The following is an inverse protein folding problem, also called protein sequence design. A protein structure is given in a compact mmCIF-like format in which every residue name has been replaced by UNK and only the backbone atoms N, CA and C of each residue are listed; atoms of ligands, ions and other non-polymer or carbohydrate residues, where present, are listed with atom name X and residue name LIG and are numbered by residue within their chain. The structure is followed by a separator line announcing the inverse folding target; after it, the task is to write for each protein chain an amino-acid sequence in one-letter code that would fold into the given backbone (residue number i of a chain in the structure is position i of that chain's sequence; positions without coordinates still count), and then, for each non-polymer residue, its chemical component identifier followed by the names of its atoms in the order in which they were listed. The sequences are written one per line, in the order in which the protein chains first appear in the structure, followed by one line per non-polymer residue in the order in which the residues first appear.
data_IF_393276938629
#
_entry.id   IF_393276938629
#
_cell.length_a   1.000
_cell.length_b   1.000
_cell.length_c   1.000
_cell.angle_alpha   90.00
_cell.angle_beta   90.00
_cell.angle_gamma   90.00
#
_symmetry.space_group_name_H-M   'P 1'
#
loop_
_entity.id
_entity.type
_entity.pdbx_description
1 polymer ?
#
# COMPACT_ATOMS: atom_id res chain seq x y z
N UNK A 1 16.36 17.47 4.28
CA UNK A 1 15.92 18.87 4.79
C UNK A 1 14.73 18.87 5.69
N UNK A 2 14.45 18.41 6.60
CA UNK A 2 13.48 18.87 7.79
C UNK A 2 12.94 20.10 7.57
N UNK A 3 11.84 19.96 7.27
CA UNK A 3 10.70 21.04 7.63
C UNK A 3 10.61 22.19 8.72
N UNK A 4 10.63 22.98 8.79
CA UNK A 4 10.79 24.32 10.21
C UNK A 4 9.27 24.60 10.52
N UNK A 5 8.53 24.89 11.63
CA UNK A 5 7.50 25.37 11.94
C UNK A 5 7.14 26.79 11.11
N UNK A 6 7.98 27.61 11.23
CA UNK A 6 8.26 28.95 10.37
C UNK A 6 7.95 28.31 9.10
N UNK A 7 8.65 27.08 8.41
CA UNK A 7 8.03 26.89 6.50
C UNK A 7 7.03 26.12 6.67
N UNK A 8 6.69 25.28 7.68
CA UNK A 8 5.37 24.22 7.49
C UNK A 8 4.46 25.67 7.83
N UNK A 9 4.25 26.38 8.72
CA UNK A 9 3.13 27.50 8.67
C UNK A 9 3.09 28.32 7.42
N UNK A 10 4.30 29.27 6.91
CA UNK A 10 3.96 29.42 5.47
C UNK A 10 3.30 29.15 4.91
N UNK A 11 3.66 27.80 4.54
CA UNK A 11 2.87 26.85 3.18
C UNK A 11 1.70 27.07 3.46
N UNK A 12 1.33 26.61 4.74
CA UNK A 12 -0.18 26.71 5.22
C UNK A 12 -0.96 27.83 5.08
N UNK A 13 -0.28 28.51 5.22
CA UNK A 13 -0.97 29.96 5.30
C UNK A 13 -1.39 30.40 3.72
N UNK A 14 -0.19 30.52 2.81
CA UNK A 14 -0.18 30.24 1.67
C UNK A 14 -1.42 29.60 0.34
N UNK A 15 -1.71 28.58 1.14
CA UNK A 15 -2.38 27.73 0.20
C UNK A 15 -4.24 27.50 1.54
N UNK A 16 -4.06 28.29 2.42
CA UNK A 16 -4.97 28.41 3.65
C UNK A 16 -6.79 28.62 2.82
N UNK A 17 -6.66 29.06 1.67
CA UNK A 17 -8.48 29.56 0.88
C UNK A 17 -8.41 27.59 0.13
N UNK A 18 -7.81 27.01 0.55
CA UNK A 18 -7.89 25.77 -0.57
C UNK A 18 -8.00 24.53 0.14
N UNK A 19 -8.26 24.38 1.78
CA UNK A 19 -8.54 23.60 2.43
C UNK A 19 -7.76 22.62 2.34
N UNK A 20 -6.06 22.91 2.77
CA UNK A 20 -4.91 22.33 2.28
C UNK A 20 -4.93 20.85 3.42
N UNK A 21 -4.46 19.38 2.42
CA UNK A 21 -4.35 18.61 3.39
C UNK A 21 -3.62 18.48 4.11
N UNK A 22 -2.80 18.57 5.15
CA UNK A 22 -1.83 17.90 6.12
C UNK A 22 -1.15 16.57 6.10
N UNK A 23 0.19 16.65 5.23
CA UNK A 23 0.72 15.32 5.63
C UNK A 23 1.75 14.88 6.66
N UNK A 24 1.80 14.29 7.72
CA UNK A 24 2.01 14.05 8.98
C UNK A 24 3.74 12.80 8.66
N UNK A 25 4.68 13.33 7.55
CA UNK A 25 5.57 11.93 7.65
C UNK A 25 7.00 12.58 7.89
N UNK A 26 7.24 12.95 9.38
CA UNK A 26 8.68 13.08 9.74
C UNK A 26 8.99 14.15 10.70
N UNK A 27 7.91 15.19 10.30
CA UNK A 27 7.80 16.49 10.92
C UNK A 27 7.72 16.64 12.43
N UNK A 28 8.82 17.26 13.49
CA UNK A 28 9.10 16.73 14.77
C UNK A 28 8.42 17.95 15.92
N UNK A 29 7.61 18.84 15.62
CA UNK A 29 7.06 19.44 16.13
C UNK A 29 5.40 19.60 16.65
N UNK A 30 5.03 18.44 16.40
CA UNK A 30 3.13 18.70 16.27
C UNK A 30 2.52 19.38 16.81
N UNK A 31 2.94 19.15 18.10
CA UNK A 31 2.37 20.40 19.16
C UNK A 31 2.15 21.41 18.78
N UNK A 32 3.71 22.10 18.41
CA UNK A 32 3.39 23.88 18.11
C UNK A 32 2.86 23.74 16.43
N UNK A 33 2.63 22.72 16.22
CA UNK A 33 2.26 23.21 14.24
C UNK A 33 0.08 23.22 14.70
N UNK A 34 0.04 22.14 15.98
CA UNK A 34 -1.58 22.36 16.39
C UNK A 34 -1.94 23.44 16.67
N UNK A 35 -1.07 24.11 17.73
CA UNK A 35 -1.43 25.39 18.81
C UNK A 35 -1.61 26.42 17.56
N UNK A 36 -0.47 26.76 16.60
CA UNK A 36 -0.51 27.56 15.49
C UNK A 36 -1.78 27.48 14.86
N UNK A 37 -1.97 26.63 14.26
CA UNK A 37 -3.19 26.04 13.43
C UNK A 37 -4.51 26.70 14.10
N UNK A 38 -4.61 26.37 16.12
CA UNK A 38 -6.13 26.94 17.25
C UNK A 38 -6.94 26.61 16.43
N UNK A 39 -8.10 27.03 16.00
CA UNK A 39 -9.27 26.85 15.23
C UNK A 39 -9.63 25.89 14.18
N UNK A 40 -8.58 26.79 13.37
CA UNK A 40 -8.39 25.89 12.14
C UNK A 40 -8.16 24.41 12.16
N UNK A 41 -7.71 24.28 13.10
CA UNK A 41 -7.23 22.68 13.32
C UNK A 41 -8.40 21.97 13.27
N UNK A 42 -9.54 21.85 13.64
CA UNK A 42 -10.56 21.63 13.47
C UNK A 42 -11.66 20.96 13.01
N UNK A 43 -11.06 21.98 11.23
CA UNK A 43 -11.74 21.95 10.06
C UNK A 43 -10.63 21.25 9.08
N UNK A 44 -9.27 20.91 9.33
CA UNK A 44 -7.95 20.10 8.83
C UNK A 44 -8.50 18.96 8.34
N UNK A 45 -7.69 18.73 7.33
CA UNK A 45 -7.88 17.02 7.16
C UNK A 45 -6.35 16.42 7.42
N UNK A 46 -6.03 15.90 8.29
CA UNK A 46 -4.60 15.40 8.66
C UNK A 46 -4.56 13.87 8.26
N UNK A 47 -3.48 13.91 7.29
CA UNK A 47 -3.10 12.61 6.92
C UNK A 47 -1.95 11.85 7.67
N UNK A 48 -1.57 10.78 8.68
CA UNK A 48 -1.01 10.53 8.99
C UNK A 48 -0.15 9.47 8.91
N UNK A 49 1.32 9.49 8.33
CA UNK A 49 2.10 8.25 8.24
C UNK A 49 2.76 7.68 9.45
N UNK A 50 2.15 6.25 9.16
CA UNK A 50 2.14 5.53 10.92
C UNK A 50 3.32 5.66 11.46
N UNK A 51 4.66 5.48 10.57
CA UNK A 51 5.95 5.40 11.20
C UNK A 51 6.66 6.57 11.63
N UNK A 52 5.90 7.97 11.31
CA UNK A 52 6.28 8.97 11.70
C UNK A 52 5.35 9.72 12.28
N UNK A 53 4.21 9.39 12.70
CA UNK A 53 3.35 9.88 13.63
C UNK A 53 2.45 9.04 14.69
N UNK A 54 3.37 8.34 15.76
CA UNK A 54 2.25 7.22 16.46
C UNK A 54 1.63 7.97 17.45
N UNK A 55 1.18 7.81 18.03
CA UNK A 55 -0.59 7.91 18.96
C UNK A 55 -0.07 9.10 20.08
N UNK A 56 1.38 9.38 20.40
CA UNK A 56 1.85 10.59 21.55
C UNK A 56 1.59 11.93 20.04
N UNK A 57 1.76 11.88 18.98
CA UNK A 57 2.07 12.68 17.90
C UNK A 57 0.47 12.98 17.63
N UNK A 58 -0.50 12.29 17.19
CA UNK A 58 -1.57 12.51 16.75
C UNK A 58 -2.92 12.92 17.44
N UNK A 59 -2.71 12.98 18.79
CA UNK A 59 -3.50 13.14 19.95
C UNK A 59 -3.26 14.66 19.74
N UNK A 60 -2.65 15.73 19.44
CA UNK A 60 -2.54 17.07 19.23
C UNK A 60 -3.53 17.21 18.04
N UNK A 61 -4.19 16.29 17.29
CA UNK A 61 -5.21 16.59 16.15
C UNK A 61 -6.14 16.40 16.56
N UNK A 62 -6.83 15.80 17.61
CA UNK A 62 -7.88 15.33 17.78
C UNK A 62 -9.20 16.55 17.47
N UNK A 63 -10.10 15.76 16.67
CA UNK A 63 -11.27 16.65 16.81
C UNK A 63 -11.17 17.26 15.14
N UNK A 64 -10.48 16.81 14.27
CA UNK A 64 -9.79 17.57 13.13
C UNK A 64 -10.48 15.96 12.02
N UNK A 65 -10.20 15.72 10.59
CA UNK A 65 -10.95 14.61 9.69
C UNK A 65 -9.17 14.60 10.19
N UNK A 66 -8.98 12.95 10.20
CA UNK A 66 -7.70 11.99 10.31
C UNK A 66 -7.41 10.80 10.08
N UNK A 67 -6.72 11.04 9.15
CA UNK A 67 -6.66 9.62 8.21
C UNK A 67 -5.08 8.91 8.46
N UNK A 68 -5.62 7.49 8.68
CA UNK A 68 -3.97 6.87 8.56
C UNK A 68 -3.35 5.92 8.01
N UNK A 69 -1.95 6.24 7.40
CA UNK A 69 -1.51 5.27 6.46
C UNK A 69 -0.09 4.47 7.37
N UNK A 70 -0.84 3.40 7.13
CA UNK A 70 -0.07 2.26 7.56
C UNK A 70 0.49 1.51 6.20
N UNK A 71 1.75 1.43 6.26
CA UNK A 71 2.67 0.24 5.22
C UNK A 71 2.49 -1.37 6.00
N UNK A 72 1.42 -1.58 4.98
CA UNK A 72 1.08 -3.29 5.03
C UNK A 72 2.13 -3.96 4.61
N UNK A 73 2.92 -3.54 3.65
CA UNK A 73 3.52 -4.43 2.50
C UNK A 73 5.15 -4.36 3.31
N UNK A 74 5.34 -5.57 3.99
CA UNK A 74 6.62 -6.27 4.36
C UNK A 74 7.75 -6.34 3.29
N UNK A 75 8.77 -5.70 3.09
CA UNK A 75 9.78 -5.39 1.89
C UNK A 75 10.61 -6.37 2.37
N UNK A 76 10.98 -7.59 1.09
CA UNK A 76 12.28 -8.26 1.08
C UNK A 76 12.70 -8.69 -0.11
N UNK A 77 13.62 -9.09 -0.01
CA UNK A 77 13.86 -9.58 -1.41
C UNK A 77 12.93 -10.84 -2.08
N UNK A 78 12.83 -10.45 -3.53
CA UNK A 78 11.75 -11.45 -4.00
C UNK A 78 11.65 -12.77 -3.59
N UNK A 79 13.35 -13.48 -3.42
CA UNK A 79 13.34 -14.93 -3.69
C UNK A 79 13.11 -15.16 -1.73
N UNK A 80 12.75 -13.98 -1.02
CA UNK A 80 12.43 -14.71 0.62
C UNK A 80 11.15 -14.81 0.75
N UNK A 81 9.81 -14.30 0.31
CA UNK A 81 9.08 -14.40 0.25
C UNK A 81 8.40 -15.79 0.74
N UNK A 82 7.73 -15.52 1.76
CA UNK A 82 6.75 -16.50 2.25
C UNK A 82 5.58 -16.69 0.92
N UNK A 83 5.10 -17.57 1.09
CA UNK A 83 3.76 -17.94 -0.06
C UNK A 83 1.86 -17.01 0.30
N UNK A 84 2.29 -16.53 1.75
CA UNK A 84 1.47 -16.00 2.46
C UNK A 84 2.21 -15.06 3.48
N UNK A 85 1.27 -14.12 3.42
CA UNK A 85 1.60 -13.01 4.79
C UNK A 85 0.40 -11.90 4.92
N UNK A 86 0.24 -11.86 6.22
CA UNK A 86 -0.65 -10.58 6.58
C UNK A 86 -0.19 -9.63 6.40
N UNK A 87 -1.09 -8.63 5.31
CA UNK A 87 -0.93 -7.34 5.08
C UNK A 87 -1.60 -6.37 5.45
N UNK A 88 -2.63 -5.70 5.79
CA UNK A 88 -3.57 -5.03 7.16
C UNK A 88 -4.71 -5.80 7.61
N UNK A 89 -5.42 -5.32 9.22
CA UNK A 89 -6.76 -5.01 9.27
C UNK A 89 -7.17 -3.44 9.14
N UNK A 90 -5.74 -2.60 8.65
CA UNK A 90 -6.55 -1.29 8.94
C UNK A 90 -7.71 -0.75 8.34
N UNK A 91 -7.72 -1.34 7.40
CA UNK A 91 -9.08 -0.94 6.41
C UNK A 91 -10.58 -1.15 7.09
N UNK A 92 -10.51 -2.57 8.08
CA UNK A 92 -11.69 -2.52 9.18
C UNK A 92 -11.52 -1.87 10.62
N UNK A 93 -10.40 -1.42 10.77
CA UNK A 93 -10.01 -0.99 12.60
C UNK A 93 -9.84 0.43 12.54
N UNK A 94 -9.44 1.09 11.06
CA UNK A 94 -9.21 2.65 11.17
C UNK A 94 -10.20 3.88 12.50
N UNK A 95 -11.47 3.33 12.68
CA UNK A 95 -12.17 3.37 13.48
C UNK A 95 -12.32 3.55 14.81
N UNK A 96 -12.03 2.36 15.02
CA UNK A 96 -11.65 1.93 16.61
C UNK A 96 -10.51 2.48 16.72
N UNK A 97 -9.72 3.29 16.14
CA UNK A 97 -7.63 4.14 16.43
C UNK A 97 -8.39 5.16 16.56
N UNK A 98 -10.02 5.67 16.31
CA UNK A 98 -9.99 7.32 16.53
C UNK A 98 -9.86 8.14 15.16
N UNK A 99 -9.82 7.08 14.08
CA UNK A 99 -9.60 7.53 12.84
C UNK A 99 -10.57 8.40 11.90
N UNK A 100 -10.91 8.80 10.68
CA UNK A 100 -11.86 9.06 10.11
C UNK A 100 -11.82 8.43 8.55
N UNK A 101 -10.64 7.46 8.66
CA UNK A 101 -10.29 6.75 7.27
C UNK A 101 -8.87 6.59 7.35
N UNK A 102 -8.60 5.89 6.07
CA UNK A 102 -7.37 5.23 6.50
C UNK A 102 -6.48 5.08 4.82
N UNK A 103 -5.07 4.90 4.90
CA UNK A 103 -4.76 4.29 3.16
C UNK A 103 -3.70 3.01 3.46
N UNK A 104 -2.51 3.00 2.79
CA UNK A 104 -1.53 2.19 2.80
C UNK A 104 -0.55 2.95 1.30
N UNK A 105 0.68 1.82 1.24
CA UNK A 105 1.50 2.29 -0.10
C UNK A 105 1.29 0.76 -0.78
N UNK A 106 0.19 0.38 -0.68
CA UNK A 106 -0.13 -0.84 -2.17
C UNK A 106 0.54 -1.98 -1.45
N UNK A 107 0.88 -3.01 -2.48
CA UNK A 107 1.78 -4.01 -2.45
C UNK A 107 3.26 -3.28 -3.41
N UNK A 108 3.88 -2.06 -2.62
CA UNK A 108 5.28 -1.28 -3.34
C UNK A 108 6.02 -1.02 -2.04
N UNK A 109 5.22 -0.47 -0.87
CA UNK A 109 5.60 0.04 0.34
C UNK A 109 5.98 1.26 0.73
N UNK A 110 6.23 2.03 1.57
CA UNK A 110 6.77 3.43 1.42
C UNK A 110 8.21 3.45 1.51
N UNK A 111 8.86 2.47 0.67
CA UNK A 111 10.36 2.72 0.51
C UNK A 111 10.69 3.27 -0.85
N UNK A 112 11.16 4.56 -0.91
CA UNK A 112 11.68 4.81 -2.52
C UNK A 112 13.30 4.47 -2.28
N UNK A 113 13.53 3.97 -3.87
CA UNK A 113 14.94 3.83 -4.50
C UNK A 113 15.31 4.44 -5.53
N UNK A 114 16.23 5.06 -6.06
CA UNK A 114 16.48 5.31 -7.74
C UNK A 114 17.27 4.38 -7.92
N UNK A 115 15.88 3.54 -8.93
CA UNK A 115 16.37 2.70 -9.57
C UNK A 115 15.71 0.73 -8.85
N UNK A 116 16.06 -0.08 -9.87
CA UNK A 116 16.03 -1.37 -9.42
C UNK A 116 17.48 -1.78 -9.76
N UNK A 117 17.13 -2.72 -8.52
CA UNK A 117 18.39 -3.62 -8.26
C UNK A 117 17.69 -4.52 -9.59
N UNK A 118 19.15 -5.94 -9.69
CA UNK A 118 18.94 -7.16 -10.51
C UNK A 118 17.63 -7.72 -10.14
N UNK A 119 16.71 -8.31 -11.04
CA UNK A 119 15.78 -8.96 -10.38
C UNK A 119 16.26 -10.74 -10.90
N UNK A 120 16.54 -10.91 -9.61
CA UNK A 120 17.00 -12.36 -9.28
C UNK A 120 16.16 -13.52 -8.84
N UNK A 121 14.73 -12.96 -8.52
CA UNK A 121 13.55 -13.40 -9.07
C UNK A 121 12.64 -12.54 -9.09
N UNK A 122 11.35 -13.00 -10.30
CA UNK A 122 10.28 -12.16 -9.81
C UNK A 122 9.14 -12.85 -9.04
N UNK A 123 8.52 -12.07 -8.57
CA UNK A 123 7.66 -11.82 -7.92
C UNK A 123 6.26 -10.95 -8.23
N UNK A 124 4.84 -11.79 -8.06
CA UNK A 124 3.84 -11.08 -8.28
C UNK A 124 2.87 -11.50 -7.57
N UNK A 125 2.64 -10.22 -6.65
CA UNK A 125 1.81 -9.69 -5.42
C UNK A 125 0.45 -9.19 -5.43
N UNK A 126 -0.85 -9.94 -4.79
CA UNK A 126 -1.73 -10.06 -5.09
C UNK A 126 -2.76 -9.98 -3.37
N UNK A 127 -2.98 -9.09 -3.12
CA UNK A 127 -3.91 -8.89 -1.54
C UNK A 127 -5.50 -9.52 -2.04
N UNK A 128 -5.60 -10.31 -1.24
CA UNK A 128 -7.34 -10.76 -0.86
C UNK A 128 -8.24 -10.33 0.75
N UNK A 129 -8.95 -9.71 0.61
CA UNK A 129 -9.89 -9.85 2.11
C UNK A 129 -10.12 -11.12 2.59
N UNK A 130 -10.17 -11.82 3.53
CA UNK A 130 -10.13 -13.01 4.06
C UNK A 130 -11.64 -12.69 4.95
N UNK A 131 -12.80 -13.20 4.50
CA UNK A 131 -14.16 -12.75 4.96
C UNK A 131 -14.56 -14.68 6.16
N UNK A 132 -13.31 -15.23 6.83
CA UNK A 132 -13.68 -15.91 7.41
C UNK A 132 -12.35 -16.30 8.83
N UNK A 133 -11.51 -14.61 8.41
CA UNK A 133 -10.54 -13.99 9.23
C UNK A 133 -10.94 -12.79 9.80
N UNK A 134 -11.75 -12.28 10.29
CA UNK A 134 -12.50 -10.97 10.74
C UNK A 134 -12.29 -9.76 9.37
N UNK A 135 -12.72 -10.29 8.21
CA UNK A 135 -12.01 -9.21 7.07
C UNK A 135 -10.81 -9.25 6.93
N UNK A 136 -9.58 -9.37 7.81
CA UNK A 136 -8.85 -9.28 7.72
C UNK A 136 -7.98 -8.89 6.06
N UNK A 137 -6.94 -8.77 5.51
CA UNK A 137 -6.29 -8.42 4.26
C UNK A 137 -4.40 -9.29 4.69
N UNK A 138 -4.82 -10.10 3.74
CA UNK A 138 -3.60 -10.80 3.24
C UNK A 138 -3.41 -10.50 2.03
N UNK A 139 -1.78 -10.57 1.90
CA UNK A 139 -1.23 -10.89 0.38
C UNK A 139 -0.68 -12.36 0.23
N UNK A 140 -0.76 -12.65 -1.01
CA UNK A 140 -0.11 -13.80 -1.78
C UNK A 140 1.24 -13.32 -2.17
N UNK A 141 2.50 -13.97 -1.86
CA UNK A 141 3.57 -13.88 -3.14
C UNK A 141 3.92 -15.24 -3.55
N UNK A 142 3.31 -15.01 -5.61
CA UNK A 142 3.98 -15.98 -5.95
C UNK A 142 5.29 -15.87 -6.44
N UNK A 143 6.46 -16.26 -6.14
CA UNK A 143 7.50 -16.23 -6.60
C UNK A 143 8.18 -17.36 -7.23
N UNK A 144 9.00 -16.80 -8.78
CA UNK A 144 9.86 -17.77 -9.71
C UNK A 144 10.75 -19.01 -9.23
N UNK A 145 10.95 -19.86 -9.57
CA UNK A 145 11.16 -21.31 -9.02
C UNK A 145 13.12 -20.91 -9.20
N UNK A 146 13.29 -20.49 -10.39
CA UNK A 146 14.43 -19.58 -10.05
C UNK A 146 15.30 -18.22 -9.96
N UNK A 147 16.39 -18.53 -9.46
CA UNK A 147 16.12 -17.33 -8.50
C UNK A 147 18.10 -16.91 -8.45
N UNK A 148 18.70 -17.68 -9.27
CA UNK A 148 20.55 -17.93 -8.75
C UNK A 148 20.76 -16.60 -9.50
N UNK A 149 20.20 -16.40 -10.43
CA UNK A 149 21.25 -15.39 -11.86
C UNK A 149 20.23 -14.25 -11.83
N UNK A 150 20.64 -13.40 -12.58
CA UNK A 150 19.48 -11.88 -13.04
C UNK A 150 19.19 -12.35 -14.47
N UNK A 151 19.51 -13.08 -14.99
CA UNK A 151 18.85 -13.49 -16.63
C UNK A 151 17.06 -14.21 -16.53
N UNK A 152 16.92 -14.30 -17.76
CA UNK A 152 15.70 -14.67 -17.78
C UNK A 152 14.30 -14.02 -17.15
N UNK A 153 14.19 -12.86 -17.34
CA UNK A 153 13.16 -12.83 -16.38
C UNK A 153 11.88 -13.09 -16.84
N UNK A 154 11.81 -13.01 -18.37
CA UNK A 154 10.78 -13.71 -18.53
C UNK A 154 10.43 -14.99 -18.46
N UNK A 155 11.06 -15.89 -18.66
CA UNK A 155 11.22 -17.30 -18.01
C UNK A 155 10.94 -17.54 -16.13
N UNK A 156 10.89 -16.56 -15.61
CA UNK A 156 10.79 -16.45 -14.24
C UNK A 156 9.47 -15.99 -14.34
N UNK A 157 8.77 -14.55 -14.51
CA UNK A 157 7.64 -14.34 -15.04
C UNK A 157 6.73 -15.33 -15.18
N UNK A 158 6.88 -16.57 -16.40
CA UNK A 158 5.86 -17.22 -16.53
C UNK A 158 6.27 -18.62 -15.48
N UNK A 159 6.85 -18.70 -14.71
CA UNK A 159 6.95 -19.90 -13.67
C UNK A 159 6.24 -19.16 -12.21
N UNK A 160 6.25 -17.55 -12.00
CA UNK A 160 5.55 -17.06 -10.86
C UNK A 160 4.04 -16.93 -11.39
N UNK A 161 3.64 -16.72 -12.81
CA UNK A 161 2.33 -16.46 -13.75
C UNK A 161 1.95 -17.72 -13.59
N UNK A 162 2.38 -19.23 -13.80
CA UNK A 162 1.35 -20.69 -13.64
C UNK A 162 1.05 -20.51 -12.05
N UNK A 163 2.09 -20.65 -11.13
CA UNK A 163 1.61 -20.57 -9.81
C UNK A 163 0.14 -19.39 -9.48
N UNK A 164 0.29 -18.50 -9.57
CA UNK A 164 -0.86 -17.46 -9.86
C UNK A 164 -2.10 -18.05 -10.58
N UNK A 165 -2.21 -18.38 -11.37
CA UNK A 165 -2.90 -19.15 -12.48
C UNK A 165 -3.55 -20.59 -12.26
N UNK A 166 -2.71 -21.40 -11.16
CA UNK A 166 -2.86 -22.46 -10.30
C UNK A 166 -3.55 -22.35 -9.22
N UNK A 167 -2.85 -21.14 -8.63
CA UNK A 167 -4.46 -20.84 -7.10
C UNK A 167 -5.69 -20.54 -7.75
N UNK A 168 -5.62 -19.46 -8.67
CA UNK A 168 -6.32 -19.02 -9.07
C UNK A 168 -7.73 -20.64 -9.37
N UNK A 169 -6.95 -21.42 -9.67
CA UNK A 169 -8.23 -22.52 -10.89
C UNK A 169 -8.37 -23.55 -9.20
N UNK A 170 -7.36 -23.45 -8.15
CA UNK A 170 -8.13 -24.02 -7.17
C UNK A 170 -9.19 -24.30 -6.70
N UNK A 171 -10.14 -22.84 -7.31
CA UNK A 171 -11.47 -22.88 -6.70
C UNK A 171 -11.73 -21.94 -4.93
N UNK A 172 -10.39 -21.80 -4.46
CA UNK A 172 -9.50 -21.57 -3.01
C UNK A 172 -9.35 -20.56 -3.04
N UNK A 173 -9.07 -19.54 -3.97
CA UNK A 173 -7.76 -18.50 -4.03
C UNK A 173 -8.17 -17.33 -3.19
N UNK A 174 -9.49 -17.21 -2.50
CA UNK A 174 -10.17 -15.73 -2.16
C UNK A 174 -9.48 -14.63 -2.84
N UNK A 175 -8.49 -14.61 -4.00
CA UNK A 175 -8.67 -13.77 -4.82
C UNK A 175 -10.11 -13.20 -5.74
N UNK A 176 -10.03 -11.76 -5.10
CA UNK A 176 -11.60 -11.12 -6.24
C UNK A 176 -11.24 -11.43 -7.96
N UNK A 177 -11.96 -11.57 -8.74
CA UNK A 177 -11.27 -11.88 -10.33
C UNK A 177 -11.79 -10.15 -11.09
N UNK A 178 -10.76 -9.48 -10.59
CA UNK A 178 -10.63 -8.42 -10.51
C UNK A 178 -9.94 -8.00 -12.49
N UNK A 179 -9.67 -6.58 -12.62
CA UNK A 179 -9.51 -6.62 -14.34
C UNK A 179 -8.12 -6.72 -14.18
N UNK A 180 -7.69 -6.36 -13.39
CA UNK A 180 -5.79 -6.96 -13.34
C UNK A 180 -5.51 -8.99 -13.41
N UNK A 181 -7.23 -9.18 -12.76
CA UNK A 181 -6.76 -10.71 -13.08
C UNK A 181 -6.88 -11.28 -14.29
N UNK A 182 -8.06 -10.77 -15.17
CA UNK A 182 -8.12 -11.03 -16.15
C UNK A 182 -7.18 -10.77 -17.26
N UNK A 183 -6.56 -10.03 -16.93
CA UNK A 183 -4.71 -9.60 -17.60
C UNK A 183 -4.33 -10.19 -17.29
N UNK A 184 -3.63 -10.75 -16.28
CA UNK A 184 -2.78 -12.15 -15.86
C UNK A 184 -3.35 -13.48 -16.82
N UNK A 185 -4.45 -13.80 -16.58
CA UNK A 185 -5.07 -15.14 -17.68
C UNK A 185 -4.49 -14.79 -19.16
N UNK A 186 -4.82 -13.30 -19.52
CA UNK A 186 -4.76 -13.16 -20.83
C UNK A 186 -2.82 -13.26 -21.41
N UNK A 187 -1.84 -12.75 -20.23
CA UNK A 187 -0.85 -13.02 -20.58
C UNK A 187 -0.15 -14.21 -20.27
N UNK A 188 -0.64 -15.06 -19.94
CA UNK A 188 -0.25 -16.50 -19.49
C UNK A 188 -1.15 -17.11 -20.78
N UNK A 189 -2.09 -16.71 -21.22
CA UNK A 189 -2.71 -17.62 -22.17
C UNK A 189 -2.02 -17.61 -23.85
N UNK A 190 -1.71 -15.83 -24.02
CA UNK A 190 -0.25 -15.50 -25.11
C UNK A 190 0.91 -16.24 -24.67
N UNK A 191 1.50 -16.59 -23.38
CA UNK A 191 3.04 -16.70 -23.35
C UNK A 191 3.73 -15.31 -23.01
N UNK A 192 2.93 -14.39 -22.66
CA UNK A 192 3.61 -12.83 -23.08
C UNK A 192 4.13 -12.49 -21.93
N UNK A 193 5.51 -11.96 -22.05
CA UNK A 193 6.29 -10.78 -20.59
C UNK A 193 6.14 -9.62 -20.88
N UNK A 194 5.31 -9.18 -20.12
CA UNK A 194 5.02 -7.37 -20.62
C UNK A 194 6.29 -5.94 -19.71
N UNK A 195 6.87 -6.80 -19.42
CA UNK A 195 8.19 -6.10 -18.76
C UNK A 195 7.57 -6.35 -16.95
N UNK A 196 8.71 -5.03 -16.21
CA UNK A 196 8.31 -5.41 -14.59
C UNK A 196 7.58 -4.85 -14.02
N UNK A 197 8.14 -3.80 -14.88
CA UNK A 197 6.52 -1.88 -14.26
C UNK A 197 5.06 -2.44 -14.88
N UNK A 198 5.34 -3.14 -15.90
CA UNK A 198 3.54 -3.41 -15.85
C UNK A 198 3.01 -4.58 -15.09
N UNK A 199 3.87 -5.93 -14.82
CA UNK A 199 3.32 -6.62 -13.65
C UNK A 199 2.94 -6.14 -12.35
N UNK A 200 4.20 -5.05 -11.42
CA UNK A 200 3.99 -4.44 -10.95
C UNK A 200 2.60 -3.53 -10.49
N UNK A 201 2.34 -3.01 -11.80
CA UNK A 201 1.01 -1.64 -12.33
C UNK A 201 -0.19 -2.68 -12.30
N UNK A 202 -0.06 -4.31 -12.46
CA UNK A 202 -1.27 -5.24 -12.15
C UNK A 202 -1.60 -5.65 -10.41
N UNK A 203 -0.50 -5.51 -10.41
CA UNK A 203 -0.31 -6.20 -8.89
C UNK A 203 -1.00 -4.60 -8.00
N UNK A 204 -0.86 -3.69 -8.16
CA UNK A 204 -1.34 -2.10 -7.30
C UNK A 204 -2.73 -2.14 -7.83
N UNK A 205 -3.04 -2.22 -9.38
CA UNK A 205 -4.95 -2.02 -10.02
C UNK A 205 -4.98 -3.14 -9.06
N UNK A 206 -5.10 -4.59 -8.61
CA UNK A 206 -5.52 -5.35 -7.69
C UNK A 206 -5.97 -4.99 -6.71
N UNK A 207 -5.07 -4.71 -5.98
CA UNK A 207 -5.13 -4.20 -4.66
C UNK A 207 -6.21 -2.95 -4.49
N UNK A 208 -6.09 -1.69 -5.36
CA UNK A 208 -7.10 -0.98 -5.38
C UNK A 208 -8.47 -1.63 -5.62
N UNK A 209 -8.79 -1.94 -7.18
CA UNK A 209 -10.04 -2.70 -6.86
C UNK A 209 -10.59 -3.87 -5.77
N UNK A 210 -9.89 -4.67 -5.43
CA UNK A 210 -10.06 -5.45 -4.34
C UNK A 210 -10.69 -4.86 -3.47
N UNK A 211 -9.90 -3.64 -2.57
CA UNK A 211 -10.74 -2.49 -1.85
C UNK A 211 -11.76 -1.49 -1.96
N UNK A 212 -11.94 -1.48 -3.53
CA UNK A 212 -12.70 -1.04 -3.87
C UNK A 212 -14.15 -1.57 -4.16
N UNK A 213 -13.95 -3.06 -3.94
CA UNK A 213 -15.30 -4.45 -4.51
C UNK A 213 -15.84 -4.15 -2.89
N UNK A 214 -14.62 -4.17 -1.71
CA UNK A 214 -14.66 -4.40 -0.59
C UNK A 214 -16.07 -2.97 -0.16
N UNK A 215 -15.36 -1.75 -0.33
CA UNK A 215 -16.16 -0.75 -0.42
C UNK A 215 -17.49 -0.28 -0.80
N UNK A 216 -18.05 -1.10 -2.03
CA UNK A 216 -18.87 -1.05 -2.60
C UNK A 216 -20.68 -1.61 -2.09
N UNK A 217 -20.36 -2.17 -1.26
CA UNK A 217 -20.90 -3.04 -1.05
C UNK A 217 -21.96 -2.73 0.59
#
# INVERSE_FOLDING_TARGET
NDMTLAEATAYYHAHSEQSPTIVHAGFMAPKALAEHLGKNKDTSRNVFVEDHAKTLYRKHFNGSTRVLVRDGFKRQRNADYSELDEFSDLHVTYDELGMTGFGDFLVVGNYYAEGGGPAYAVAIHLTFIDADNDEAMYIYHFVSDTKDTPTDPAGKFAQALNKLIAKLDSGNSKLLETSAIKEFRKLHDKGHFPGLGYIKKLSMKHHIETLANFFSS
#
